data_IF_927950202043
#
_entry.id   IF_927950202043
#
_cell.length_a   1.000
_cell.length_b   1.000
_cell.length_c   1.000
_cell.angle_alpha   90.00
_cell.angle_beta   90.00
_cell.angle_gamma   90.00
#
_symmetry.space_group_name_H-M   'P 1'
#
loop_
_entity.id
_entity.type
_entity.pdbx_description
1 polymer ?
#
# COMPACT_ATOMS: atom_id res chain seq x y z
N UNK A 1 12.84 -13.78 -1.57
CA UNK A 1 12.48 -12.93 -0.42
C UNK A 1 11.97 -11.57 -0.98
N UNK A 2 10.55 -11.34 -0.23
CA UNK A 2 10.04 -9.97 -0.50
C UNK A 2 10.88 -8.83 0.46
N UNK A 3 11.96 -8.30 -0.04
CA UNK A 3 11.66 -7.08 1.04
C UNK A 3 11.10 -6.09 1.18
N UNK A 4 10.40 -5.41 2.52
CA UNK A 4 9.44 -4.50 2.37
C UNK A 4 10.26 -3.60 2.98
N UNK A 5 9.79 -1.78 2.72
CA UNK A 5 10.93 -1.00 3.42
C UNK A 5 9.65 0.06 3.98
N UNK A 6 8.64 -0.33 3.48
CA UNK A 6 6.97 0.92 4.07
C UNK A 6 6.11 -0.39 4.32
N UNK A 7 5.58 -0.19 5.41
CA UNK A 7 4.25 -1.33 5.32
C UNK A 7 3.47 -0.09 6.39
N UNK A 8 1.64 -0.44 5.70
CA UNK A 8 0.51 -0.17 6.40
C UNK A 8 -0.61 -1.24 6.43
N UNK A 9 -1.81 -1.00 7.30
CA UNK A 9 -3.01 -1.54 7.90
C UNK A 9 -4.29 -1.04 6.76
N UNK A 10 -4.98 -1.12 6.44
CA UNK A 10 -6.14 -0.82 6.39
C UNK A 10 -7.08 -1.72 7.51
N UNK A 11 -8.29 -0.37 7.58
CA UNK A 11 -9.45 -1.11 8.85
C UNK A 11 -10.01 -2.25 8.37
N UNK A 12 -9.95 -3.40 7.53
CA UNK A 12 -10.27 -4.40 7.52
C UNK A 12 -8.95 -5.37 8.20
N UNK A 13 -7.46 -5.15 8.45
CA UNK A 13 -6.40 -5.48 9.05
C UNK A 13 -5.98 -6.08 7.51
N UNK A 14 -6.18 -5.79 6.68
CA UNK A 14 -4.66 -6.13 4.92
C UNK A 14 -3.94 -5.34 5.15
N UNK A 15 -2.13 -6.13 5.24
CA UNK A 15 -1.46 -5.46 5.40
C UNK A 15 -0.99 -5.19 3.26
N UNK A 16 -0.56 -3.95 4.12
CA UNK A 16 0.26 -3.37 2.18
C UNK A 16 1.74 -3.52 2.48
N UNK A 17 2.34 -3.74 1.77
CA UNK A 17 3.70 -3.91 1.78
C UNK A 17 4.18 -3.39 0.30
N UNK A 18 5.28 -2.67 0.57
CA UNK A 18 6.33 -2.06 -0.76
C UNK A 18 7.21 -3.01 -1.26
N UNK A 19 7.91 -2.22 -2.71
CA UNK A 19 8.68 -3.32 -2.97
C UNK A 19 8.18 -3.20 -4.49
N UNK A 20 8.10 -4.06 -5.50
CA UNK A 20 7.57 -3.82 -6.90
C UNK A 20 6.52 -3.83 -7.00
N UNK A 21 5.60 -2.46 -6.91
CA UNK A 21 4.25 -2.09 -6.67
C UNK A 21 4.00 -2.13 -5.41
N UNK A 22 2.94 -2.17 -4.88
CA UNK A 22 2.62 -2.72 -3.55
C UNK A 22 1.77 -3.98 -3.59
N UNK A 23 2.53 -4.85 -2.77
CA UNK A 23 1.62 -6.14 -2.34
C UNK A 23 0.50 -6.46 -1.07
N UNK A 24 -0.71 -6.73 -1.25
CA UNK A 24 -1.84 -6.49 -0.43
C UNK A 24 -1.94 -7.94 0.05
N UNK A 25 -1.86 -8.30 1.45
CA UNK A 25 -2.40 -9.41 2.12
C UNK A 25 -3.56 -9.34 3.09
N UNK A 26 -4.15 -10.47 3.08
CA UNK A 26 -5.49 -10.14 4.05
C UNK A 26 -4.63 -10.77 5.55
N UNK A 27 -5.75 -10.94 6.26
CA UNK A 27 -5.30 -11.31 7.80
C UNK A 27 -5.32 -12.25 7.93
N UNK A 28 -5.27 -13.31 7.17
CA UNK A 28 -4.58 -14.76 7.34
C UNK A 28 -3.47 -14.85 6.21
N UNK A 29 -2.57 -13.88 6.09
CA UNK A 29 -1.19 -13.87 5.64
C UNK A 29 -1.31 -13.90 3.70
N UNK A 30 -2.97 -13.79 3.19
CA UNK A 30 -2.44 -14.70 1.79
C UNK A 30 -2.83 -13.19 0.74
N UNK A 31 -1.78 -13.62 0.22
CA UNK A 31 -1.67 -12.16 -1.18
C UNK A 31 -2.90 -12.14 -1.87
N UNK A 32 -3.57 -11.16 -1.57
CA UNK A 32 -4.59 -10.65 -2.26
C UNK A 32 -5.00 -10.11 -3.44
N UNK A 33 -3.80 -9.00 -3.50
CA UNK A 33 -3.88 -8.12 -4.28
C UNK A 33 -2.29 -7.29 -4.81
N UNK A 34 -1.86 -7.18 -5.76
CA UNK A 34 -0.80 -6.36 -5.96
C UNK A 34 -1.04 -4.91 -6.85
N UNK A 35 -0.99 -4.09 -6.46
CA UNK A 35 -0.74 -2.68 -7.18
C UNK A 35 0.20 -2.01 -8.17
N UNK A 36 -0.05 -1.92 -8.93
CA UNK A 36 0.74 -1.73 -10.21
C UNK A 36 1.25 -0.25 -10.43
N UNK A 37 2.73 0.41 -9.58
CA UNK A 37 2.98 1.57 -9.91
C UNK A 37 4.26 1.30 -10.80
N UNK A 38 3.68 2.76 -11.82
CA UNK A 38 4.74 2.92 -12.92
C UNK A 38 6.37 3.27 -13.02
N UNK A 39 6.89 2.66 -11.55
CA UNK A 39 7.80 2.71 -11.20
C UNK A 39 8.35 1.71 -10.84
N UNK A 40 10.14 1.39 -11.03
CA UNK A 40 10.74 -0.03 -10.17
C UNK A 40 10.46 -0.37 -8.54
N UNK A 41 10.40 0.70 -8.10
CA UNK A 41 10.32 0.08 -6.69
C UNK A 41 9.46 1.18 -6.09
N UNK A 42 8.77 0.97 -5.10
CA UNK A 42 8.01 1.64 -3.80
C UNK A 42 8.65 1.65 -2.74
N UNK A 43 8.84 2.70 -2.11
CA UNK A 43 10.12 3.32 -1.07
C UNK A 43 8.72 3.09 0.36
N UNK A 44 7.61 3.67 0.30
CA UNK A 44 6.79 4.16 1.51
C UNK A 44 5.70 3.59 1.31
N UNK A 45 4.77 3.54 1.95
CA UNK A 45 2.87 3.27 1.45
C UNK A 45 1.84 4.08 3.13
N UNK A 46 0.75 4.81 2.68
CA UNK A 46 -0.01 5.32 4.02
C UNK A 46 -1.23 5.47 3.52
N UNK A 47 -2.22 5.07 4.39
CA UNK A 47 -3.37 5.83 3.96
C UNK A 47 -3.38 7.38 4.64
N UNK A 48 -4.45 8.50 3.91
CA UNK A 48 -4.35 9.74 4.40
C UNK A 48 -5.67 9.98 3.37
N UNK A 49 -5.90 11.36 3.07
CA UNK A 49 -6.64 12.20 2.90
C UNK A 49 -7.65 12.50 4.15
N UNK A 50 -8.74 13.34 3.74
CA UNK A 50 -10.24 14.08 5.09
C UNK A 50 -10.23 12.49 5.45
N UNK A 51 -10.56 10.98 4.93
CA UNK A 51 -11.33 10.51 5.03
C UNK A 51 -10.59 8.96 5.57
N UNK A 52 -9.68 8.98 5.29
CA UNK A 52 -8.43 7.96 5.37
C UNK A 52 -8.82 6.93 3.65
N UNK A 53 -9.18 7.37 2.83
CA UNK A 53 -9.58 6.58 1.55
C UNK A 53 -8.62 7.00 0.91
N UNK A 54 -7.42 7.24 0.99
CA UNK A 54 -6.81 7.92 -0.34
C UNK A 54 -4.97 7.01 0.15
N UNK A 55 -4.75 6.03 -0.55
CA UNK A 55 -3.77 5.42 -0.55
C UNK A 55 -2.46 6.25 -1.04
N UNK A 56 -1.42 7.12 -0.55
CA UNK A 56 -0.19 7.57 -1.01
C UNK A 56 0.75 6.57 -1.25
N UNK A 57 1.35 6.58 -2.04
CA UNK A 57 2.75 5.48 -2.34
C UNK A 57 4.19 6.53 -2.61
N UNK A 58 5.05 6.50 -2.26
CA UNK A 58 6.56 6.98 -2.76
C UNK A 58 7.22 5.82 -3.59
N UNK A 59 7.31 5.99 -4.93
CA UNK A 59 8.32 5.35 -5.48
C UNK A 59 8.56 6.10 -6.10
N UNK A 60 10.21 5.50 -6.31
CA UNK A 60 11.64 5.86 -6.64
C UNK A 60 11.44 7.67 -7.17
N UNK A 61 11.13 7.76 -8.08
CA UNK A 61 11.22 9.93 -9.13
C UNK A 61 10.17 10.32 -8.46
N UNK A 62 8.61 9.92 -7.93
CA UNK A 62 7.28 10.37 -8.14
C UNK A 62 6.85 10.08 -7.03
N UNK A 63 5.38 10.69 -6.67
CA UNK A 63 3.94 10.30 -5.73
C UNK A 63 3.10 9.45 -6.43
N UNK A 64 2.69 9.04 -5.93
CA UNK A 64 1.19 8.83 -6.38
C UNK A 64 0.17 8.34 -5.37
N UNK A 65 -1.30 8.11 -5.56
CA UNK A 65 -2.06 8.12 -4.59
C UNK A 65 -3.18 7.14 -5.28
N UNK A 66 -4.15 6.18 -4.75
CA UNK A 66 -4.99 5.78 -5.49
C UNK A 66 -6.62 5.78 -4.48
N UNK A 67 -7.48 6.15 -4.91
CA UNK A 67 -8.81 6.00 -4.02
C UNK A 67 -8.90 4.29 -3.76
N UNK A 68 -9.39 4.35 -2.38
CA UNK A 68 -9.51 2.88 -1.71
C UNK A 68 -11.01 2.32 -1.33
N UNK A 69 -11.41 1.28 -1.35
CA UNK A 69 -13.15 0.96 -1.44
C UNK A 69 -12.77 0.99 0.79
N UNK A 70 -11.76 1.24 1.35
CA UNK A 70 -11.35 0.60 2.57
C UNK A 70 -10.59 2.11 3.44
N UNK A 71 -10.67 2.57 4.50
CA UNK A 71 -10.06 3.08 5.25
C UNK A 71 -8.75 2.75 5.45
N UNK A 72 -8.18 3.45 6.03
CA UNK A 72 -6.28 3.01 6.90
C UNK A 72 -7.00 2.74 8.58
N UNK A 73 -6.14 1.87 8.71
CA UNK A 73 -6.66 1.41 10.31
C UNK A 73 -6.66 2.47 11.40
N UNK A 74 -5.99 3.39 11.59
CA UNK A 74 -5.90 4.17 12.35
C UNK A 74 -6.44 5.79 11.62
#
# INVERSE_FOLDING_TARGET
NMGSDGVTLDSKGNLYLTGNGVTVFDSAGKQILNIQVPEKWTANVTFGGKDRKTLFITASGGLYSIRTNVKGAY
#
